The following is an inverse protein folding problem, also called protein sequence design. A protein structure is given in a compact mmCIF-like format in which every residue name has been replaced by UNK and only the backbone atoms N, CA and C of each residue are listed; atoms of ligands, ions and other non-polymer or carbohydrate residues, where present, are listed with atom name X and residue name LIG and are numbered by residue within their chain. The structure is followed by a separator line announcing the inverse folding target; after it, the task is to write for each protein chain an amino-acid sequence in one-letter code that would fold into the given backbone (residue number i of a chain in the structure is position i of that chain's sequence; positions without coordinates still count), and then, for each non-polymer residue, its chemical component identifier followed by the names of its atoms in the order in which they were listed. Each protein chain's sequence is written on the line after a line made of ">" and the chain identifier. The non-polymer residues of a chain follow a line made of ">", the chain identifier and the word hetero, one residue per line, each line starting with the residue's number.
data_IF_508005800648
#
_entry.id   IF_508005800648
#
_cell.length_a   1.000
_cell.length_b   1.000
_cell.length_c   1.000
_cell.angle_alpha   90.00
_cell.angle_beta   90.00
_cell.angle_gamma   90.00
#
_symmetry.space_group_name_H-M   'P 1'
#
loop_
_entity.id
_entity.type
_entity.pdbx_description
1 polymer ?
#
# COMPACT_ATOMS: atom_id res chain seq x y z
N UNK A 1 -4.10 9.00 -1.81
CA UNK A 1 -5.31 9.06 -3.07
C UNK A 1 -6.67 10.09 -2.38
N UNK A 2 -7.07 10.83 -3.00
CA UNK A 2 -8.07 11.67 -2.81
C UNK A 2 -9.23 11.38 -2.35
N UNK A 3 -9.66 10.21 -2.88
CA UNK A 3 -10.88 9.65 -2.40
C UNK A 3 -12.25 10.44 -3.37
N UNK A 4 -11.64 11.11 -4.65
CA UNK A 4 -12.24 11.96 -5.50
C UNK A 4 -12.91 10.81 -6.64
N UNK A 5 -13.31 11.09 -7.67
CA UNK A 5 -13.70 10.39 -9.04
C UNK A 5 -12.79 10.03 -9.56
N UNK A 6 -12.59 8.53 -10.24
CA UNK A 6 -12.11 7.90 -11.29
C UNK A 6 -11.94 9.19 -12.48
N UNK A 7 -11.11 9.28 -12.97
CA UNK A 7 -11.28 9.38 -14.90
C UNK A 7 -10.20 11.03 -14.92
N UNK A 8 -10.07 11.37 -14.02
CA UNK A 8 -9.62 12.66 -13.87
C UNK A 8 -8.11 12.78 -13.05
N UNK A 9 -7.49 13.55 -13.91
CA UNK A 9 -5.74 14.03 -12.94
C UNK A 9 -5.77 15.71 -12.93
N UNK A 10 -4.62 15.82 -12.28
CA UNK A 10 -4.15 17.54 -12.35
C UNK A 10 -2.39 16.99 -12.38
N UNK A 11 -1.76 18.27 -13.56
CA UNK A 11 -0.77 18.18 -13.51
C UNK A 11 0.06 19.39 -13.12
N UNK A 12 0.84 19.72 -12.15
CA UNK A 12 1.34 21.32 -11.78
C UNK A 12 2.23 21.93 -12.04
N UNK A 13 2.75 22.06 -13.19
CA UNK A 13 3.93 22.41 -13.63
C UNK A 13 4.11 24.18 -13.66
N UNK A 14 5.59 24.45 -14.07
CA UNK A 14 6.07 25.71 -14.24
C UNK A 14 5.88 26.07 -15.29
N UNK A 15 5.31 27.42 -16.00
CA UNK A 15 4.87 27.95 -17.24
C UNK A 15 6.04 27.61 -18.11
N UNK A 16 7.43 27.88 -17.87
CA UNK A 16 8.52 28.47 -18.30
C UNK A 16 9.14 26.68 -19.12
N UNK A 17 8.76 25.38 -18.42
CA UNK A 17 9.35 24.22 -18.61
C UNK A 17 8.43 23.82 -20.38
N UNK A 18 9.28 23.65 -21.07
CA UNK A 18 8.36 23.29 -22.47
C UNK A 18 8.02 21.71 -22.15
N UNK A 19 6.43 21.88 -22.06
CA UNK A 19 6.24 20.39 -22.04
C UNK A 19 5.54 19.69 -23.78
N UNK A 20 5.72 18.61 -24.16
CA UNK A 20 5.55 18.31 -25.54
C UNK A 20 4.26 16.94 -24.61
N UNK A 21 3.17 17.88 -26.14
CA UNK A 21 2.08 17.03 -25.68
C UNK A 21 2.02 16.03 -25.96
N UNK A 22 0.78 15.17 -25.56
CA UNK A 22 1.17 13.47 -26.19
C UNK A 22 -0.33 13.37 -26.76
N UNK A 23 -1.35 14.18 -26.59
CA UNK A 23 -2.87 14.01 -27.05
C UNK A 23 -2.86 15.31 -28.20
N UNK A 24 -2.97 14.74 -29.56
CA UNK A 24 -3.27 15.87 -30.79
C UNK A 24 -4.73 16.13 -30.90
N UNK A 25 -5.08 17.17 -31.05
CA UNK A 25 -6.36 17.85 -31.89
C UNK A 25 -6.79 19.49 -31.01
N UNK A 26 -7.96 19.31 -30.84
CA UNK A 26 -8.23 21.05 -30.04
C UNK A 26 -7.66 21.56 -29.31
N UNK A 27 -7.61 22.52 -28.92
CA UNK A 27 -7.17 23.42 -28.02
C UNK A 27 -6.98 23.44 -26.19
N UNK A 28 -7.75 22.58 -26.06
CA UNK A 28 -8.72 22.47 -24.41
C UNK A 28 -6.99 22.34 -23.52
N UNK A 29 -7.19 22.43 -22.37
CA UNK A 29 -6.03 22.49 -21.54
C UNK A 29 -4.67 23.36 -22.11
N UNK A 30 -5.07 24.64 -22.81
CA UNK A 30 -4.31 25.65 -22.98
C UNK A 30 -3.31 25.11 -24.50
N UNK A 31 -3.60 24.25 -25.16
CA UNK A 31 -2.68 23.35 -26.14
C UNK A 31 -2.25 22.45 -25.74
N UNK A 32 -2.36 22.14 -23.96
CA UNK A 32 -1.30 20.85 -23.67
C UNK A 32 -2.33 19.36 -23.90
N UNK A 33 -3.41 19.40 -23.95
CA UNK A 33 -4.24 18.24 -23.78
C UNK A 33 -5.61 18.80 -24.34
N UNK A 34 -5.50 17.81 -25.64
CA UNK A 34 -6.63 17.80 -26.68
C UNK A 34 -8.02 16.93 -25.76
N UNK A 35 -9.49 16.85 -26.25
CA UNK A 35 -10.37 16.36 -25.94
C UNK A 35 -11.17 17.32 -25.19
N UNK A 36 -12.29 17.22 -25.09
CA UNK A 36 -13.63 17.89 -24.51
C UNK A 36 -13.83 17.00 -22.72
N UNK A 37 -13.65 17.99 -21.92
CA UNK A 37 -13.24 17.91 -20.76
C UNK A 37 -14.30 17.41 -19.77
N UNK A 38 -13.75 16.45 -19.33
CA UNK A 38 -15.08 16.07 -17.98
C UNK A 38 -15.53 16.85 -16.99
N UNK A 39 -16.04 17.83 -16.89
CA UNK A 39 -16.13 18.88 -16.10
C UNK A 39 -16.83 17.68 -15.00
N UNK A 40 -17.87 17.34 -15.32
CA UNK A 40 -18.51 16.58 -13.32
C UNK A 40 -17.01 15.97 -12.63
N UNK A 41 -16.10 14.97 -13.33
CA UNK A 41 -15.53 14.65 -12.71
C UNK A 41 -14.16 15.72 -11.77
N UNK A 42 -13.92 17.10 -13.67
CA UNK A 42 -13.10 17.82 -12.64
C UNK A 42 -13.34 18.94 -11.05
N UNK A 43 -14.94 18.48 -11.10
CA UNK A 43 -15.34 19.34 -10.08
C UNK A 43 -15.34 18.44 -8.71
N UNK A 44 -15.73 17.19 -9.24
CA UNK A 44 -15.54 16.14 -8.17
C UNK A 44 -14.55 16.27 -7.45
N UNK A 45 -13.07 16.16 -8.51
CA UNK A 45 -11.93 16.40 -7.92
C UNK A 45 -11.48 17.32 -7.41
N UNK A 46 -11.93 18.67 -7.59
CA UNK A 46 -11.73 19.85 -7.00
C UNK A 46 -12.20 19.82 -5.52
N UNK A 47 -13.43 19.18 -5.30
CA UNK A 47 -14.16 18.98 -3.50
C UNK A 47 -13.60 17.98 -3.78
N UNK A 48 -12.90 16.79 -3.84
CA UNK A 48 -11.54 16.01 -3.36
C UNK A 48 -10.67 16.31 -2.65
N UNK A 49 -10.14 17.50 -3.44
CA UNK A 49 -9.13 18.23 -2.89
C UNK A 49 -9.04 19.31 -1.93
N UNK A 50 -10.22 19.83 -1.72
CA UNK A 50 -10.29 20.86 -0.81
C UNK A 50 -10.98 20.12 0.48
N UNK A 51 -11.57 18.83 0.87
CA UNK A 51 -11.81 17.88 1.66
C UNK A 51 -10.57 17.46 2.29
N UNK A 52 -9.40 16.74 1.36
CA UNK A 52 -8.68 16.40 1.60
C UNK A 52 -7.60 17.07 2.44
N UNK A 53 -7.25 18.77 2.10
CA UNK A 53 -7.14 19.31 3.04
C UNK A 53 -7.25 19.90 3.78
N UNK A 54 -8.74 19.74 4.35
CA UNK A 54 -9.67 20.51 5.07
C UNK A 54 -8.92 19.50 6.44
N UNK A 55 -9.24 18.18 5.99
CA UNK A 55 -9.01 16.97 6.83
C UNK A 55 -8.15 16.46 7.08
N UNK A 56 -6.95 16.85 6.54
CA UNK A 56 -5.37 16.13 6.52
C UNK A 56 -4.92 16.26 7.80
N UNK A 57 -4.86 16.61 8.48
CA UNK A 57 -4.01 16.80 9.99
C UNK A 57 -4.98 15.88 10.93
N UNK A 58 -6.56 15.52 10.67
CA UNK A 58 -7.12 14.53 11.52
C UNK A 58 -7.18 13.36 10.56
N UNK A 59 -7.29 13.28 9.83
CA UNK A 59 -7.44 11.98 9.30
C UNK A 59 -5.74 11.38 9.33
N UNK A 60 -4.48 12.27 9.48
CA UNK A 60 -3.36 11.33 9.43
C UNK A 60 -3.19 11.24 11.13
N UNK A 61 -3.62 11.73 12.13
CA UNK A 61 -3.67 11.47 13.40
C UNK A 61 -4.47 10.11 13.30
N UNK A 62 -5.47 10.40 12.99
CA UNK A 62 -6.03 8.65 12.97
C UNK A 62 -5.56 7.41 12.26
N UNK A 63 -5.21 7.72 11.05
CA UNK A 63 -4.49 6.44 10.52
C UNK A 63 -3.01 6.04 10.93
N UNK A 64 -2.39 6.98 11.65
CA UNK A 64 -0.91 7.27 12.87
C UNK A 64 -1.22 6.07 14.12
N UNK A 65 -2.46 6.20 14.82
CA UNK A 65 -2.82 5.52 15.85
C UNK A 65 -3.20 4.06 15.38
N UNK A 66 -3.80 3.57 13.71
CA UNK A 66 -4.08 2.21 13.86
C UNK A 66 -2.44 1.98 13.18
N UNK A 67 -1.78 2.49 12.44
CA UNK A 67 -0.40 2.13 12.09
C UNK A 67 0.42 1.94 12.94
N UNK A 68 0.49 2.66 14.35
CA UNK A 68 1.14 2.17 15.48
C UNK A 68 0.75 1.10 16.22
N UNK A 69 -0.43 0.99 16.47
CA UNK A 69 -1.19 -0.50 16.89
C UNK A 69 -0.81 -1.63 16.18
N UNK A 70 -0.94 -1.88 14.38
CA UNK A 70 -0.29 -2.67 13.96
C UNK A 70 0.76 -3.16 14.14
N UNK A 71 1.91 -1.81 14.03
CA UNK A 71 3.39 -2.08 14.16
C UNK A 71 3.62 -2.71 15.36
N UNK A 72 2.71 -2.84 16.58
CA UNK A 72 2.80 -2.91 17.76
C UNK A 72 2.81 -4.52 17.92
N UNK A 73 1.61 -4.80 17.29
CA UNK A 73 1.24 -5.97 16.96
C UNK A 73 2.07 -7.00 16.28
N UNK A 74 2.66 -6.62 15.20
CA UNK A 74 3.45 -7.03 14.28
C UNK A 74 5.02 -7.60 15.20
N UNK A 75 5.22 -6.63 16.36
CA UNK A 75 5.86 -7.38 17.15
C UNK A 75 6.13 -8.72 17.97
N UNK A 76 4.89 -8.73 18.06
CA UNK A 76 4.41 -10.00 18.89
C UNK A 76 4.84 -11.42 18.36
N UNK A 77 4.71 -11.47 16.64
CA UNK A 77 5.11 -12.27 16.39
C UNK A 77 6.67 -12.72 15.71
N UNK A 78 7.30 -13.72 16.02
CA UNK A 78 8.12 -14.54 16.07
C UNK A 78 8.76 -14.57 14.42
N UNK A 79 9.54 -13.59 13.77
CA UNK A 79 9.85 -14.09 12.54
C UNK A 79 9.06 -13.04 11.27
N UNK A 80 8.87 -11.78 12.10
CA UNK A 80 8.20 -10.73 11.31
C UNK A 80 9.10 -9.43 11.55
N UNK A 81 9.20 -8.99 10.63
CA UNK A 81 10.31 -7.86 10.21
C UNK A 81 9.66 -6.95 9.94
N UNK A 82 9.05 -5.75 10.44
CA UNK A 82 8.77 -4.37 10.24
C UNK A 82 10.13 -3.74 9.47
N UNK A 83 9.86 -3.28 8.25
CA UNK A 83 10.72 -2.23 7.72
C UNK A 83 10.49 -1.16 7.71
N UNK A 84 11.48 0.13 8.07
CA UNK A 84 11.88 1.36 8.21
C UNK A 84 11.15 2.16 9.63
N UNK A 85 11.00 1.00 10.37
CA UNK A 85 10.19 1.44 11.64
C UNK A 85 11.06 3.08 11.77
N UNK A 86 12.37 3.17 12.42
CA UNK A 86 12.85 4.16 12.91
C UNK A 86 12.83 5.20 11.76
N UNK A 87 12.45 5.25 10.47
CA UNK A 87 12.58 6.30 9.88
C UNK A 87 11.09 7.72 9.67
N UNK A 88 11.65 8.53 9.51
CA UNK A 88 10.57 9.23 9.61
C UNK A 88 9.26 8.70 8.03
N UNK A 89 8.61 8.86 7.88
CA UNK A 89 7.78 8.43 7.03
C UNK A 89 6.16 8.71 7.28
N UNK A 90 5.62 8.39 6.23
CA UNK A 90 4.03 8.57 5.99
C UNK A 90 3.00 8.10 7.12
N UNK A 91 2.20 8.48 7.39
CA UNK A 91 1.49 7.54 8.91
C UNK A 91 0.81 6.57 8.33
N UNK A 92 0.14 6.40 7.14
CA UNK A 92 -0.86 5.56 6.93
C UNK A 92 -0.32 4.37 6.50
N UNK A 93 1.14 4.06 6.48
CA UNK A 93 2.01 2.73 5.86
C UNK A 93 2.44 1.55 6.80
N UNK A 94 2.30 0.47 6.79
CA UNK A 94 3.12 -0.31 7.16
C UNK A 94 3.89 -1.51 6.42
N UNK A 95 4.85 -1.87 6.39
CA UNK A 95 5.73 -2.93 5.29
C UNK A 95 6.40 -3.87 6.29
N UNK A 96 5.90 -4.65 6.24
CA UNK A 96 6.09 -5.99 6.92
C UNK A 96 6.98 -7.33 6.04
N UNK A 97 7.99 -8.01 6.68
CA UNK A 97 8.09 -9.29 5.97
C UNK A 97 8.03 -10.51 7.02
N UNK A 98 7.89 -11.67 6.50
CA UNK A 98 7.24 -12.99 7.24
C UNK A 98 8.51 -13.67 7.12
N UNK A 99 9.27 -14.30 7.71
CA UNK A 99 10.31 -14.97 7.26
C UNK A 99 10.11 -16.28 6.68
N UNK A 100 10.24 -17.11 5.74
CA UNK A 100 9.82 -18.11 5.19
C UNK A 100 8.55 -18.57 4.79
N UNK A 101 7.96 -17.12 4.34
CA UNK A 101 6.81 -17.32 3.61
C UNK A 101 7.12 -16.80 2.41
N UNK A 102 6.01 -17.19 1.61
CA UNK A 102 6.06 -16.22 -0.10
C UNK A 102 4.94 -15.43 0.34
N UNK A 103 5.38 -13.96 -0.11
CA UNK A 103 4.47 -13.21 -0.28
C UNK A 103 3.03 -12.79 -1.21
N UNK A 104 3.64 -13.81 -2.38
CA UNK A 104 1.84 -14.10 -2.85
C UNK A 104 0.84 -15.04 -2.15
N UNK A 105 1.63 -15.84 -1.69
CA UNK A 105 1.00 -16.63 -0.95
C UNK A 105 0.31 -16.40 -0.05
N UNK A 106 1.24 -15.27 0.86
CA UNK A 106 0.22 -14.81 2.09
C UNK A 106 -1.10 -13.36 1.76
N UNK A 107 -0.67 -13.19 0.55
CA UNK A 107 -1.88 -11.94 -0.38
C UNK A 107 -2.80 -12.93 -0.40
N UNK A 108 -2.76 -14.22 -0.87
CA UNK A 108 -4.08 -14.63 -1.26
C UNK A 108 -4.84 -15.55 -0.08
N UNK A 109 -3.63 -15.72 0.66
CA UNK A 109 -4.50 -16.65 2.39
C UNK A 109 -5.06 -15.33 2.84
N UNK A 110 -4.61 -14.25 2.81
CA UNK A 110 -5.73 -12.74 3.12
C UNK A 110 -6.56 -12.37 2.78
N UNK A 111 -6.25 -12.55 1.19
CA UNK A 111 -7.31 -12.25 0.58
C UNK A 111 -8.71 -13.10 0.67
N UNK A 112 -8.38 -14.28 0.83
CA UNK A 112 -9.28 -15.31 1.37
C UNK A 112 -10.25 -14.84 2.75
N UNK A 113 -9.50 -14.31 3.58
CA UNK A 113 -10.18 -13.54 4.76
C UNK A 113 -10.82 -12.31 4.68
N UNK A 114 -11.00 -12.15 3.21
CA UNK A 114 -11.60 -10.52 3.03
C UNK A 114 -10.63 -9.78 3.34
N UNK A 115 -9.22 -9.78 3.38
CA UNK A 115 -8.47 -8.67 4.11
C UNK A 115 -7.30 -8.29 3.00
N UNK A 116 -7.77 -7.53 2.18
CA UNK A 116 -6.98 -6.22 1.30
C UNK A 116 -5.74 -5.61 1.33
N UNK A 117 -4.74 -6.18 0.97
CA UNK A 117 -3.49 -6.01 1.34
C UNK A 117 -2.50 -5.99 -0.07
N UNK A 118 -1.16 -5.49 -0.07
CA UNK A 118 -0.25 -5.12 -1.03
C UNK A 118 0.78 -6.27 -0.88
N UNK A 119 1.20 -7.34 -1.91
CA UNK A 119 2.53 -7.57 -1.56
C UNK A 119 3.48 -5.94 -2.15
N UNK A 120 4.89 -6.68 -1.71
CA UNK A 120 5.76 -5.64 -1.62
C UNK A 120 6.26 -4.90 -2.88
N UNK A 121 6.00 -6.11 -4.28
CA UNK A 121 6.19 -5.77 -5.69
C UNK A 121 4.79 -5.70 -6.32
N UNK A 122 3.90 -4.66 -5.45
CA UNK A 122 2.49 -4.47 -6.28
C UNK A 122 2.45 -3.81 -8.04
N UNK A 123 3.33 -3.14 -8.30
CA UNK A 123 3.67 -2.71 -9.78
C UNK A 123 4.30 -3.50 -10.61
N UNK A 124 5.00 -4.78 -10.16
CA UNK A 124 5.55 -5.96 -11.16
C UNK A 124 4.82 -7.03 -11.45
N UNK A 125 3.36 -6.91 -11.72
CA UNK A 125 2.51 -7.76 -11.81
C UNK A 125 3.18 -9.28 -12.94
N UNK A 126 3.14 -10.29 -12.31
CA UNK A 126 3.88 -11.20 -13.37
C UNK A 126 5.55 -11.01 -12.82
N UNK A 127 5.78 -10.63 -12.37
CA UNK A 127 7.51 -10.92 -11.95
C UNK A 127 8.29 -11.40 -10.59
N UNK A 128 8.29 -12.10 -10.35
CA UNK A 128 8.93 -13.18 -8.81
C UNK A 128 10.36 -12.40 -8.33
N UNK A 129 10.00 -10.62 -8.93
CA UNK A 129 11.35 -10.65 -8.56
C UNK A 129 11.17 -9.43 -7.04
N UNK A 130 11.93 -9.95 -6.16
CA UNK A 130 11.66 -9.14 -4.72
C UNK A 130 11.58 -7.19 -5.07
N UNK A 131 10.73 -6.76 -4.61
CA UNK A 131 10.83 -5.20 -4.45
C UNK A 131 12.66 -4.35 -5.06
N UNK A 132 12.57 -3.74 -5.84
CA UNK A 132 13.89 -2.99 -5.57
C UNK A 132 13.69 -1.81 -4.97
N UNK A 133 12.83 -0.74 -4.01
CA UNK A 133 13.29 -0.06 -3.06
C UNK A 133 13.87 -1.03 -1.84
N UNK A 134 13.25 -2.11 -1.67
CA UNK A 134 13.73 -3.04 -0.35
C UNK A 134 15.21 -3.46 -0.53
N UNK A 135 15.47 -4.31 -1.85
CA UNK A 135 16.87 -4.06 -2.44
C UNK A 135 18.09 -2.96 -2.13
N UNK A 136 17.57 -2.09 -2.33
CA UNK A 136 18.38 -1.12 -1.99
C UNK A 136 18.37 -0.48 -0.40
N UNK A 137 17.54 -1.21 0.15
CA UNK A 137 17.44 -0.81 1.76
C UNK A 137 18.59 -2.44 2.11
N UNK A 138 19.19 -2.87 1.48
CA UNK A 138 19.67 -3.84 1.52
C UNK A 138 19.04 -5.30 2.38
N UNK A 139 17.88 -5.14 2.17
CA UNK A 139 16.43 -6.39 2.42
C UNK A 139 16.82 -7.81 2.21
N UNK A 140 17.17 -8.66 2.48
CA UNK A 140 17.49 -10.13 2.17
C UNK A 140 16.41 -10.33 0.89
N UNK A 141 16.74 -10.81 0.38
CA UNK A 141 15.79 -11.26 -0.76
C UNK A 141 15.17 -12.30 -0.88
N UNK A 142 15.37 -13.27 -0.04
CA UNK A 142 14.37 -14.36 0.82
C UNK A 142 13.01 -13.31 1.85
N UNK A 143 13.36 -11.88 2.44
CA UNK A 143 12.24 -11.02 3.11
C UNK A 143 12.09 -10.25 2.49
N UNK A 144 12.36 -10.27 1.61
CA UNK A 144 11.80 -8.93 0.67
C UNK A 144 10.89 -9.54 -0.47
N UNK A 145 11.24 -10.76 -0.59
CA UNK A 145 9.98 -11.87 -1.22
C UNK A 145 8.76 -11.85 -0.52
N UNK A 146 8.71 -11.84 0.70
CA UNK A 146 7.36 -12.18 1.91
C UNK A 146 7.30 -10.85 2.08
N UNK A 147 7.48 -9.56 1.45
CA UNK A 147 6.80 -8.35 1.81
C UNK A 147 5.42 -8.02 1.78
N UNK A 148 4.44 -7.85 2.85
CA UNK A 148 3.21 -7.17 2.48
C UNK A 148 3.09 -5.71 3.18
N UNK A 149 2.55 -4.73 2.09
CA UNK A 149 2.31 -3.70 2.29
C UNK A 149 0.37 -3.40 2.79
N UNK A 150 0.56 -2.71 3.76
CA UNK A 150 -0.87 -2.31 4.35
C UNK A 150 -0.99 -0.82 4.26
N UNK A 151 -2.10 -0.27 3.50
CA UNK A 151 -2.18 0.97 3.88
C UNK A 151 -3.36 1.26 4.45
N UNK A 152 -3.36 2.29 5.23
CA UNK A 152 -4.76 2.42 6.23
C UNK A 152 -5.29 3.55 5.56
N UNK A 153 -6.58 4.17 5.48
CA UNK A 153 -7.42 4.76 4.58
C UNK A 153 -8.40 5.60 6.46
N UNK A 154 -9.13 6.74 6.26
CA UNK A 154 -10.06 7.67 6.82
C UNK A 154 -11.05 6.49 7.43
N UNK A 155 -11.37 5.54 6.42
CA UNK A 155 -12.16 4.74 7.07
C UNK A 155 -12.22 3.38 7.95
N UNK A 156 -10.87 3.03 7.91
CA UNK A 156 -10.39 2.09 8.72
C UNK A 156 -10.50 2.26 10.11
N UNK A 157 -10.74 1.08 11.13
CA UNK A 157 -11.24 1.01 12.39
C UNK A 157 -9.77 0.04 12.84
N UNK A 158 -10.07 0.23 14.30
CA UNK A 158 -8.96 -0.55 15.03
C UNK A 158 -9.36 -2.08 14.67
N UNK A 159 -10.87 -2.03 14.62
CA UNK A 159 -11.45 -3.84 14.12
C UNK A 159 -10.31 -4.25 13.22
N UNK A 160 -10.02 -3.23 12.37
CA UNK A 160 -9.36 -3.64 11.02
C UNK A 160 -8.02 -4.61 11.19
N UNK A 161 -7.36 -3.83 11.99
CA UNK A 161 -6.23 -4.15 12.78
C UNK A 161 -5.69 -5.08 13.61
N UNK A 162 -6.85 -5.46 14.26
CA UNK A 162 -7.16 -6.66 15.39
C UNK A 162 -7.49 -7.92 14.45
N UNK A 163 -8.30 -7.91 12.95
CA UNK A 163 -8.84 -8.58 12.18
C UNK A 163 -7.40 -9.16 11.29
N UNK A 164 -6.70 -8.53 11.17
CA UNK A 164 -5.51 -8.45 10.33
C UNK A 164 -4.22 -9.53 11.22
N UNK A 165 -4.06 -8.71 12.15
CA UNK A 165 -3.54 -9.46 13.42
C UNK A 165 -4.12 -10.56 13.71
N UNK A 166 -5.19 -11.10 13.88
CA UNK A 166 -5.60 -12.47 14.20
C UNK A 166 -5.96 -13.61 13.01
N UNK A 167 -5.80 -12.50 11.33
CA UNK A 167 -5.64 -13.66 10.45
C UNK A 167 -3.93 -13.68 10.16
N UNK A 168 -2.84 -12.84 10.51
CA UNK A 168 -1.43 -13.23 10.10
C UNK A 168 -1.30 -14.26 11.83
N UNK A 169 -1.69 -14.03 12.52
CA UNK A 169 -2.02 -15.25 13.63
C UNK A 169 -2.64 -16.89 13.29
N UNK A 170 -3.37 -17.26 12.67
CA UNK A 170 -4.10 -18.35 12.36
C UNK A 170 -2.71 -18.50 11.29
N UNK A 171 -2.57 -18.00 10.31
CA UNK A 171 -1.38 -18.31 8.94
C UNK A 171 -0.35 -18.69 9.32
N UNK A 172 0.38 -18.07 10.09
CA UNK A 172 1.71 -18.08 10.39
C UNK A 172 1.73 -19.65 11.61
N UNK A 173 1.03 -19.71 12.28
CA UNK A 173 0.65 -20.73 13.53
C UNK A 173 0.55 -22.35 12.60
N UNK A 174 -0.53 -22.19 11.74
CA UNK A 174 -1.03 -23.32 10.80
C UNK A 174 0.51 -23.88 9.72
N UNK A 175 1.01 -23.05 9.22
CA UNK A 175 2.38 -23.33 8.50
C UNK A 175 3.41 -23.61 9.24
N UNK A 176 3.95 -22.96 10.74
CA UNK A 176 4.65 -24.09 11.53
C UNK A 176 4.61 -24.82 12.05
N UNK A 177 2.95 -25.50 12.09
CA UNK A 177 2.77 -26.58 12.64
C UNK A 177 2.89 -28.07 11.43
N UNK A 178 3.07 -27.22 10.11
CA UNK A 178 2.57 -28.23 8.71
C UNK A 178 4.31 -28.44 8.70
N UNK A 179 5.22 -27.47 8.63
CA UNK A 179 6.87 -27.23 8.93
C UNK A 179 6.88 -29.12 10.09
N UNK A 180 6.31 -28.85 10.96
CA UNK A 180 6.95 -29.57 12.01
C UNK A 180 6.70 -30.50 11.81
N UNK A 181 5.47 -31.47 11.04
CA UNK A 181 4.86 -32.58 10.89
C UNK A 181 5.62 -33.24 9.91
N UNK A 182 6.16 -32.15 8.81
CA UNK A 182 6.80 -32.79 7.78
C UNK A 182 8.32 -33.31 7.77
N UNK A 183 8.90 -32.23 9.18
CA UNK A 183 10.65 -32.31 9.50
C UNK A 183 10.00 -33.58 10.80
N UNK A 184 8.80 -34.54 11.27
CA UNK A 184 8.98 -35.39 11.99
C UNK A 184 8.95 -36.48 10.88
N UNK A 185 8.41 -36.76 9.94
CA UNK A 185 8.26 -38.25 8.93
C UNK A 185 9.26 -38.27 8.24
N UNK A 186 10.40 -37.54 8.40
CA UNK A 186 11.73 -38.08 7.39
C UNK A 186 12.72 -38.66 8.88
#
# INVERSE_FOLDING_TARGET
>A
KLYGPVGVGALIIDKRLPIKKLQFGGSQEKNLRAGTENVPAIVGFGRAAELATAEMQENAQHVHVLRDALENGLKAFSGVSVFSEQAERLPNTVQFGVHGFDGETLLMQLDRKAIAVSSGSACTSGKTEPSHVLKAMNVPDALANSAIRVSFGKNNTMSDVDELLAALHDIIEVNQQSAVMMAATV
#
